data_IF_389343672238
#
_entry.id   IF_389343672238
#
_cell.length_a   1.000
_cell.length_b   1.000
_cell.length_c   1.000
_cell.angle_alpha   90.00
_cell.angle_beta   90.00
_cell.angle_gamma   90.00
#
_symmetry.space_group_name_H-M   'P 1'
#
loop_
_entity.id
_entity.type
_entity.pdbx_description
1 polymer ?
#
# COMPACT_ATOMS: atom_id res chain seq x y z
N UNK A 1 -59.39 -65.14 -35.04
CA UNK A 1 -58.61 -64.86 -33.60
C UNK A 1 -57.26 -64.03 -33.24
N UNK A 2 -57.74 -63.19 -32.95
CA UNK A 2 -56.98 -61.58 -33.24
C UNK A 2 -56.07 -61.38 -31.89
N UNK A 3 -54.88 -61.11 -31.46
CA UNK A 3 -54.64 -60.38 -30.76
C UNK A 3 -54.59 -59.16 -30.56
N UNK A 4 -54.89 -58.28 -29.72
CA UNK A 4 -54.53 -56.98 -29.39
C UNK A 4 -52.76 -57.25 -28.70
N UNK A 5 -52.00 -56.46 -29.30
CA UNK A 5 -50.71 -56.00 -28.67
C UNK A 5 -51.21 -54.38 -28.34
N UNK A 6 -50.98 -54.12 -27.16
CA UNK A 6 -51.09 -52.56 -26.49
C UNK A 6 -49.84 -52.07 -26.29
N UNK A 7 -49.09 -51.30 -26.64
CA UNK A 7 -47.90 -50.61 -26.35
C UNK A 7 -48.06 -49.10 -25.56
N UNK A 8 -47.53 -49.59 -24.38
CA UNK A 8 -47.36 -48.30 -24.21
C UNK A 8 -46.34 -47.59 -23.72
N UNK A 9 -46.72 -46.44 -24.26
CA UNK A 9 -45.10 -45.60 -24.37
C UNK A 9 -45.39 -44.24 -22.46
N UNK A 10 -44.48 -44.74 -22.09
CA UNK A 10 -43.76 -44.17 -21.09
C UNK A 10 -43.34 -43.22 -21.54
N UNK A 11 -43.79 -41.67 -21.68
CA UNK A 11 -43.25 -40.22 -21.44
C UNK A 11 -42.17 -40.46 -20.32
N UNK A 12 -40.43 -40.11 -20.63
CA UNK A 12 -39.79 -39.62 -19.67
C UNK A 12 -40.07 -37.96 -19.66
N UNK A 13 -40.69 -37.86 -18.73
CA UNK A 13 -40.11 -35.86 -18.34
C UNK A 13 -38.58 -36.00 -18.02
N UNK A 14 -37.77 -35.23 -18.51
CA UNK A 14 -36.81 -34.71 -17.68
C UNK A 14 -36.68 -33.46 -17.22
N UNK A 15 -37.11 -33.96 -16.33
CA UNK A 15 -37.00 -32.13 -15.62
C UNK A 15 -35.60 -31.62 -15.51
N UNK A 16 -35.33 -30.82 -16.50
CA UNK A 16 -34.05 -29.89 -16.27
C UNK A 16 -34.09 -28.73 -15.30
N UNK A 17 -33.26 -29.07 -13.78
CA UNK A 17 -32.79 -28.67 -13.11
C UNK A 17 -31.64 -26.66 -13.57
N UNK A 18 -32.58 -26.21 -13.46
CA UNK A 18 -31.07 -24.86 -13.56
C UNK A 18 -30.25 -25.07 -12.53
N UNK A 19 -28.97 -25.55 -13.02
CA UNK A 19 -27.58 -25.91 -11.63
C UNK A 19 -27.23 -23.84 -11.47
N UNK A 20 -27.98 -23.19 -10.03
CA UNK A 20 -27.78 -22.19 -9.71
C UNK A 20 -26.40 -22.16 -9.61
N UNK A 21 -25.26 -21.86 -10.40
CA UNK A 21 -23.88 -21.52 -10.08
C UNK A 21 -23.88 -20.73 -9.18
N UNK A 22 -23.76 -20.95 -7.87
CA UNK A 22 -23.21 -20.10 -6.82
C UNK A 22 -21.66 -19.79 -6.69
N UNK A 23 -21.21 -18.47 -7.43
CA UNK A 23 -20.09 -18.33 -7.73
C UNK A 23 -19.75 -17.90 -5.90
N UNK A 24 -18.37 -18.62 -5.89
CA UNK A 24 -17.88 -18.44 -4.34
C UNK A 24 -18.22 -17.17 -4.17
N UNK A 25 -18.86 -16.55 -3.28
CA UNK A 25 -18.74 -15.35 -2.60
C UNK A 25 -17.44 -14.71 -2.32
N UNK A 26 -16.60 -13.83 -3.24
CA UNK A 26 -15.41 -12.93 -2.61
C UNK A 26 -15.21 -13.43 -0.76
N UNK A 27 -14.84 -13.89 -0.05
CA UNK A 27 -14.63 -14.46 0.78
C UNK A 27 -13.85 -13.04 1.76
N UNK A 28 -13.88 -12.42 2.62
CA UNK A 28 -12.81 -11.21 3.03
C UNK A 28 -11.62 -12.24 3.36
N UNK A 29 -10.46 -11.60 3.98
CA UNK A 29 -9.45 -11.99 4.39
C UNK A 29 -9.31 -12.68 5.95
N UNK A 30 -10.71 -12.17 6.84
CA UNK A 30 -11.32 -12.96 7.76
C UNK A 30 -12.63 -13.26 7.90
N UNK A 31 -12.98 -13.97 8.76
CA UNK A 31 -14.56 -14.36 9.38
C UNK A 31 -15.65 -13.59 9.52
N UNK A 32 -16.56 -13.32 8.67
CA UNK A 32 -17.49 -12.40 8.16
C UNK A 32 -18.28 -12.14 9.65
N UNK A 33 -18.76 -13.54 10.38
CA UNK A 33 -19.36 -13.62 11.35
C UNK A 33 -18.77 -13.29 12.43
N UNK A 34 -17.81 -12.54 12.63
CA UNK A 34 -16.78 -11.92 13.45
C UNK A 34 -16.35 -10.67 13.33
N UNK A 35 -16.71 -9.95 12.42
CA UNK A 35 -17.02 -8.74 11.92
C UNK A 35 -17.48 -7.62 13.21
N UNK A 36 -17.01 -6.52 13.49
CA UNK A 36 -17.20 -6.34 14.82
C UNK A 36 -17.30 -4.18 14.58
N UNK A 37 -16.27 -3.99 13.65
CA UNK A 37 -16.08 -2.69 13.35
C UNK A 37 -17.08 -2.21 12.21
N UNK A 38 -17.20 -0.88 11.49
CA UNK A 38 -18.16 -0.91 10.21
C UNK A 38 -17.29 -1.11 9.23
N UNK A 39 -16.32 -1.05 9.21
CA UNK A 39 -15.22 -1.04 8.02
C UNK A 39 -15.23 -2.71 7.74
N UNK A 40 -15.14 -3.81 9.26
CA UNK A 40 -15.26 -5.28 8.80
C UNK A 40 -16.77 -5.47 8.16
N UNK A 41 -17.70 -4.51 8.58
CA UNK A 41 -19.16 -4.97 8.00
C UNK A 41 -19.57 -4.72 6.84
N UNK A 42 -18.74 -3.53 6.40
CA UNK A 42 -18.61 -2.87 4.92
C UNK A 42 -17.60 -3.70 3.99
N UNK A 43 -16.66 -4.52 4.50
CA UNK A 43 -16.01 -5.41 3.65
C UNK A 43 -16.80 -6.71 3.61
N UNK A 44 -17.66 -7.01 4.46
CA UNK A 44 -17.94 -7.87 4.25
C UNK A 44 -19.23 -7.69 3.59
N UNK A 45 -20.12 -7.07 3.18
CA UNK A 45 -21.09 -6.81 2.28
C UNK A 45 -20.76 -6.48 0.94
N UNK A 46 -19.87 -5.82 0.83
CA UNK A 46 -19.15 -5.69 -0.51
C UNK A 46 -18.54 -6.08 -1.32
N UNK A 47 -19.09 -6.92 -2.05
CA UNK A 47 -18.29 -8.23 -2.59
C UNK A 47 -17.08 -7.60 -3.53
N UNK A 48 -16.83 -6.14 -3.94
CA UNK A 48 -15.75 -5.55 -4.51
C UNK A 48 -14.68 -5.53 -3.21
N UNK A 49 -15.00 -4.98 -2.25
CA UNK A 49 -14.45 -4.60 -0.88
C UNK A 49 -13.64 -5.88 -0.32
N UNK A 50 -14.68 -6.95 -0.40
CA UNK A 50 -14.28 -8.03 -0.10
C UNK A 50 -13.04 -8.68 -0.38
N UNK A 51 -13.34 -8.76 -2.16
CA UNK A 51 -11.98 -9.09 -2.68
C UNK A 51 -10.72 -8.51 -2.35
N UNK A 52 -11.06 -6.93 -2.39
CA UNK A 52 -9.84 -6.00 -2.42
C UNK A 52 -8.87 -6.14 -0.85
N UNK A 53 -9.70 -7.00 0.23
CA UNK A 53 -9.18 -7.21 1.35
C UNK A 53 -8.28 -8.49 1.31
N UNK A 54 -9.08 -9.66 1.01
CA UNK A 54 -8.16 -10.76 0.29
C UNK A 54 -7.17 -10.51 -0.51
N UNK A 55 -6.93 -9.41 -1.79
CA UNK A 55 -6.18 -8.67 -2.18
C UNK A 55 -4.64 -8.39 -1.31
N UNK A 56 -5.23 -7.83 -0.92
CA UNK A 56 -4.25 -6.70 0.20
C UNK A 56 -3.63 -7.53 1.29
N UNK A 57 -4.68 -9.06 2.06
CA UNK A 57 -3.64 -9.89 2.81
C UNK A 57 -2.87 -10.85 2.08
N UNK A 58 -3.01 -11.06 0.62
CA UNK A 58 -1.91 -12.09 0.12
C UNK A 58 -0.69 -10.93 -0.80
N UNK A 59 -0.90 -9.41 -0.70
CA UNK A 59 -0.08 -8.41 -1.20
C UNK A 59 1.20 -8.23 0.25
N UNK A 60 0.56 -8.15 1.39
CA UNK A 60 0.88 -8.25 2.63
C UNK A 60 1.98 -9.02 2.63
N UNK A 61 1.06 -10.25 2.95
CA UNK A 61 2.24 -11.57 2.66
C UNK A 61 3.18 -11.36 1.98
N UNK A 62 3.68 -11.41 0.69
CA UNK A 62 4.38 -10.54 0.03
C UNK A 62 5.15 -9.78 1.00
N UNK A 63 5.07 -8.92 1.06
CA UNK A 63 5.65 -7.72 1.42
C UNK A 63 7.03 -8.26 2.56
N UNK A 64 6.18 -9.53 3.32
CA UNK A 64 7.02 -9.72 4.62
C UNK A 64 8.02 -10.60 3.78
N UNK A 65 8.22 -11.33 2.71
CA UNK A 65 8.90 -11.62 2.28
C UNK A 65 10.29 -11.08 1.51
N UNK A 66 10.30 -9.98 1.36
CA UNK A 66 10.90 -8.61 1.11
C UNK A 66 12.21 -8.97 1.80
N UNK A 67 13.25 -8.75 0.74
CA UNK A 67 14.69 -9.22 1.69
C UNK A 67 14.73 -10.53 2.33
N UNK A 68 14.28 -11.23 2.10
CA UNK A 68 14.03 -12.41 2.91
C UNK A 68 14.18 -12.17 3.87
N UNK A 69 12.87 -11.62 4.03
CA UNK A 69 11.68 -11.29 5.56
C UNK A 69 12.62 -10.39 6.59
N UNK A 70 14.05 -9.83 5.77
CA UNK A 70 15.02 -8.98 6.58
C UNK A 70 14.07 -7.27 6.95
N UNK A 71 13.06 -6.89 6.40
CA UNK A 71 12.36 -5.81 6.79
C UNK A 71 11.20 -6.01 7.19
N UNK A 72 10.79 -7.13 7.40
CA UNK A 72 9.45 -7.76 7.91
C UNK A 72 9.24 -6.82 8.80
N UNK A 73 9.79 -6.38 10.07
CA UNK A 73 9.30 -5.62 11.44
C UNK A 73 9.17 -4.20 10.60
N UNK A 74 9.45 -3.53 9.70
CA UNK A 74 8.99 -2.20 9.03
C UNK A 74 7.62 -2.65 8.17
N UNK A 75 7.19 -3.58 7.42
CA UNK A 75 6.34 -4.05 6.86
C UNK A 75 5.26 -4.20 7.35
N UNK A 76 5.37 -4.76 8.79
CA UNK A 76 4.25 -4.61 10.18
C UNK A 76 3.90 -3.38 10.83
N UNK A 77 4.90 -2.73 10.66
CA UNK A 77 4.38 -0.93 11.39
C UNK A 77 3.70 -0.23 10.37
N UNK A 78 3.88 -0.30 9.03
CA UNK A 78 3.10 0.76 7.89
C UNK A 78 1.84 0.02 7.78
N UNK A 79 2.07 -1.28 7.98
CA UNK A 79 0.69 -2.30 7.65
C UNK A 79 -0.17 -2.15 9.11
N UNK A 80 0.22 -1.57 10.59
CA UNK A 80 -0.58 -0.87 11.29
C UNK A 80 -0.89 -0.03 11.20
N UNK A 81 0.09 0.79 10.26
CA UNK A 81 -0.40 2.08 10.60
C UNK A 81 -1.39 2.98 9.38
N UNK A 82 -1.38 1.70 8.45
CA UNK A 82 -2.51 1.73 7.73
C UNK A 82 -3.76 1.43 8.07
N UNK A 83 -3.54 0.05 8.50
CA UNK A 83 -5.06 -0.31 9.65
C UNK A 83 -5.75 0.61 10.10
N UNK A 84 -4.98 1.69 11.12
CA UNK A 84 -5.49 2.63 12.09
C UNK A 84 -5.94 4.13 11.01
N UNK A 85 -5.28 4.31 9.95
CA UNK A 85 -5.94 5.25 9.51
C UNK A 85 -7.23 4.84 8.57
N UNK A 86 -7.36 3.76 8.30
CA UNK A 86 -8.68 3.07 7.61
C UNK A 86 -9.67 3.37 8.26
N UNK A 87 -9.68 3.67 9.57
CA UNK A 87 -10.95 3.72 10.72
C UNK A 87 -12.15 4.68 10.00
N UNK A 88 -13.24 4.81 10.36
CA UNK A 88 -13.95 5.09 9.63
C UNK A 88 -14.50 6.26 10.72
N UNK A 89 -14.16 8.47 10.52
CA UNK A 89 -14.46 8.98 11.93
C UNK A 89 -15.71 9.62 11.50
N UNK A 90 -16.64 10.19 12.46
CA UNK A 90 -17.44 11.22 12.25
C UNK A 90 -17.55 12.22 11.09
N UNK A 91 -18.38 12.63 10.40
CA UNK A 91 -18.45 13.78 9.61
C UNK A 91 -18.11 14.85 10.08
N UNK A 92 -17.08 15.29 9.49
CA UNK A 92 -16.42 16.61 10.19
C UNK A 92 -15.58 16.83 11.24
N UNK A 93 -14.75 15.87 11.58
CA UNK A 93 -13.91 15.43 12.70
C UNK A 93 -12.68 15.10 11.80
N UNK A 94 -12.47 15.40 10.54
CA UNK A 94 -11.15 14.78 10.21
C UNK A 94 -10.05 15.81 9.80
N UNK A 95 -9.00 15.27 10.58
CA UNK A 95 -7.85 15.87 11.17
C UNK A 95 -6.70 14.87 11.76
N UNK A 96 -7.31 13.62 12.29
CA UNK A 96 -6.69 12.98 13.07
C UNK A 96 -5.64 11.80 11.74
N UNK A 97 -5.51 11.86 10.68
CA UNK A 97 -4.80 10.71 9.65
C UNK A 97 -5.69 9.89 9.61
N UNK A 98 -7.29 10.30 9.52
CA UNK A 98 -8.05 9.18 9.21
C UNK A 98 -8.27 9.34 7.72
N UNK A 99 -8.53 8.68 6.75
CA UNK A 99 -8.62 8.58 5.47
C UNK A 99 -10.42 8.76 4.71
N UNK A 100 -11.01 7.99 5.31
CA UNK A 100 -12.41 8.08 5.17
C UNK A 100 -13.37 8.30 6.40
N UNK A 101 -13.91 9.23 5.57
CA UNK A 101 -15.71 9.18 6.87
C UNK A 101 -16.44 8.64 7.11
N UNK A 102 -17.66 8.75 7.75
CA UNK A 102 -18.30 7.73 8.42
C UNK A 102 -19.50 8.54 7.55
N UNK A 103 -19.95 8.56 6.34
CA UNK A 103 -21.19 9.17 5.66
C UNK A 103 -21.23 8.14 4.16
N UNK A 104 -21.61 8.41 3.36
CA UNK A 104 -22.29 7.71 2.05
C UNK A 104 -21.53 8.10 1.13
N UNK A 105 -20.00 8.53 1.41
CA UNK A 105 -18.90 8.00 0.74
C UNK A 105 -17.89 7.40 1.02
N UNK A 106 -17.95 6.35 2.60
CA UNK A 106 -17.48 5.62 3.40
C UNK A 106 -17.31 4.56 2.28
N UNK A 107 -18.16 3.76 1.54
CA UNK A 107 -17.24 2.85 0.36
C UNK A 107 -16.51 3.25 -0.24
N UNK A 108 -16.87 3.99 -1.24
CA UNK A 108 -15.96 4.44 -1.96
C UNK A 108 -14.43 4.53 -1.88
N UNK A 109 -14.60 5.52 -0.96
CA UNK A 109 -13.00 5.90 -0.11
C UNK A 109 -12.71 4.92 0.31
N UNK A 110 -13.18 3.51 1.12
CA UNK A 110 -12.42 2.29 1.54
C UNK A 110 -12.23 1.81 0.35
N UNK A 111 -12.96 1.42 -0.77
CA UNK A 111 -12.21 1.10 -1.75
C UNK A 111 -11.10 1.61 -2.44
N UNK A 112 -10.68 2.92 -2.59
CA UNK A 112 -9.86 3.31 -2.97
C UNK A 112 -8.89 3.51 -2.26
N UNK A 113 -8.58 3.24 -0.95
CA UNK A 113 -7.10 3.37 0.12
C UNK A 113 -7.17 1.86 0.07
N UNK A 114 -7.92 0.54 -0.10
CA UNK A 114 -7.84 -0.58 -0.33
C UNK A 114 -6.63 -0.80 -1.55
N UNK A 115 -7.39 -0.50 -3.19
CA UNK A 115 -6.51 -0.43 -4.07
C UNK A 115 -5.23 0.10 -3.74
N UNK A 116 -5.10 1.62 -3.42
CA UNK A 116 -3.81 2.05 -3.39
C UNK A 116 -2.92 1.34 -2.10
N UNK A 117 -4.01 0.90 -1.49
CA UNK A 117 -2.59 0.00 -0.22
C UNK A 117 -2.17 -1.02 -1.15
N UNK A 118 -2.86 -2.27 -1.76
CA UNK A 118 -2.50 -2.82 -2.36
C UNK A 118 -1.38 -2.58 -3.61
N UNK A 119 -1.47 -1.41 -4.28
CA UNK A 119 -0.40 -1.07 -5.33
C UNK A 119 0.89 -0.39 -4.46
N UNK A 120 0.73 -0.16 -3.30
CA UNK A 120 1.77 0.27 -2.56
C UNK A 120 2.90 -0.81 -2.31
N UNK A 121 1.82 -1.72 -1.71
CA UNK A 121 2.84 -2.98 -1.64
C UNK A 121 3.46 -3.53 -2.20
N UNK A 122 2.90 -4.06 -3.30
CA UNK A 122 3.02 -4.55 -4.70
C UNK A 122 4.19 -3.35 -5.69
N UNK A 123 4.19 -2.39 -5.02
CA UNK A 123 5.25 -1.43 -6.11
C UNK A 123 6.67 -1.93 -5.45
N UNK A 124 7.57 -1.93 -7.07
CA UNK A 124 9.13 -3.01 -6.63
C UNK A 124 9.74 -1.52 -5.75
N UNK A 125 9.27 -0.33 -5.58
CA UNK A 125 9.88 0.37 -4.56
C UNK A 125 9.64 -0.05 -2.87
N UNK A 126 8.65 -0.50 -2.69
CA UNK A 126 8.02 -0.72 -1.43
C UNK A 126 9.67 -1.49 -1.05
N UNK A 127 9.91 -2.25 -1.03
CA UNK A 127 10.96 -3.16 -0.71
C UNK A 127 12.33 -1.57 0.20
N UNK A 128 12.50 -0.43 -0.92
CA UNK A 128 13.37 0.51 -0.47
C UNK A 128 12.74 1.50 0.48
N UNK A 129 11.52 1.79 0.92
CA UNK A 129 10.68 2.72 1.66
C UNK A 129 10.84 2.19 3.12
N UNK A 130 11.51 3.24 3.88
CA UNK A 130 11.29 3.58 5.22
C UNK A 130 12.11 4.59 5.49
N UNK A 131 12.11 4.89 6.91
CA UNK A 131 12.85 5.81 7.51
C UNK A 131 14.63 5.35 7.61
N UNK A 132 15.44 6.24 7.18
CA UNK A 132 16.95 6.27 7.12
C UNK A 132 17.29 7.30 7.85
N UNK A 133 18.30 6.87 9.30
CA UNK A 133 18.87 7.97 10.02
C UNK A 133 20.10 8.38 10.05
N UNK A 134 20.64 9.35 10.43
CA UNK A 134 22.00 9.90 10.53
C UNK A 134 22.04 10.89 12.10
N UNK A 135 22.29 9.93 13.13
CA UNK A 135 22.28 11.37 14.52
C UNK A 135 20.67 11.95 14.04
N UNK A 136 20.41 12.94 14.76
CA UNK A 136 19.08 13.03 14.62
C UNK A 136 18.66 13.55 12.87
N UNK A 137 19.16 13.34 12.43
CA UNK A 137 18.98 13.64 10.57
C UNK A 137 17.93 12.51 10.36
N UNK A 138 17.24 12.59 9.46
CA UNK A 138 16.61 11.50 8.62
C UNK A 138 16.10 11.49 7.66
N UNK A 139 15.94 10.87 6.80
CA UNK A 139 15.15 10.61 5.32
C UNK A 139 14.00 9.51 5.67
N UNK A 140 12.87 10.11 4.79
CA UNK A 140 12.08 9.56 4.78
C UNK A 140 11.78 8.96 3.26
N UNK A 141 11.75 8.33 2.81
CA UNK A 141 11.56 7.37 1.67
C UNK A 141 10.43 6.51 1.94
N UNK A 142 9.29 6.84 1.03
CA UNK A 142 7.84 6.51 0.89
C UNK A 142 7.41 5.97 -0.55
N UNK A 143 6.56 4.68 -0.66
CA UNK A 143 6.45 4.41 -1.58
C UNK A 143 4.58 4.55 -1.76
N UNK A 144 4.56 5.11 -2.91
CA UNK A 144 3.45 5.52 -3.14
C UNK A 144 2.78 4.21 -4.39
N UNK A 145 1.22 4.43 -4.79
CA UNK A 145 0.90 3.39 -5.79
C UNK A 145 1.51 3.64 -7.27
N UNK A 146 2.13 4.73 -7.18
CA UNK A 146 2.73 4.87 -8.57
C UNK A 146 4.57 5.13 -8.89
N UNK A 147 5.54 4.85 -7.59
CA UNK A 147 6.40 4.92 -7.55
C UNK A 147 7.05 5.48 -5.80
N UNK A 148 8.29 6.49 -5.85
CA UNK A 148 8.50 6.70 -4.64
C UNK A 148 8.74 8.08 -4.33
N UNK A 149 8.36 8.64 -2.99
CA UNK A 149 8.63 9.68 -2.60
C UNK A 149 10.33 9.81 -1.29
N UNK A 150 10.56 11.16 -1.55
CA UNK A 150 11.43 11.29 -0.78
C UNK A 150 11.70 12.43 -0.05
N UNK A 151 11.58 12.55 1.33
CA UNK A 151 11.85 13.71 2.21
C UNK A 151 12.54 13.78 3.25
N UNK A 152 13.01 14.69 3.31
CA UNK A 152 14.15 14.69 5.05
C UNK A 152 14.20 16.13 6.09
N UNK A 153 14.52 15.66 6.99
CA UNK A 153 14.73 16.79 7.71
C UNK A 153 15.98 16.66 8.88
N UNK A 154 17.02 17.51 8.68
CA UNK A 154 18.18 17.75 9.43
C UNK A 154 18.24 18.65 10.93
N UNK A 155 18.41 18.31 11.21
CA UNK A 155 18.56 18.94 12.76
C UNK A 155 19.48 20.10 12.91
N UNK A 156 19.56 20.55 11.82
CA UNK A 156 20.34 21.99 11.88
C UNK A 156 19.06 22.79 11.05
N UNK A 157 18.83 24.10 11.71
CA UNK A 157 17.76 24.86 11.89
C UNK A 157 17.41 25.58 10.60
N UNK A 158 18.65 25.51 9.92
CA UNK A 158 18.82 26.33 8.35
C UNK A 158 18.41 26.02 7.49
N UNK A 159 18.39 24.77 7.50
CA UNK A 159 17.90 23.74 5.97
C UNK A 159 17.01 22.73 6.48
N UNK A 160 16.24 22.74 7.24
CA UNK A 160 16.21 21.76 8.31
C UNK A 160 14.35 20.49 7.51
N UNK A 161 14.72 20.97 5.79
CA UNK A 161 13.00 20.21 5.59
C UNK A 161 13.85 20.56 3.99
N UNK A 162 12.65 19.41 3.46
CA UNK A 162 13.09 19.24 2.14
C UNK A 162 11.98 18.15 1.19
N UNK A 163 11.45 18.03 -0.15
CA UNK A 163 10.71 17.45 -0.86
C UNK A 163 11.33 16.69 -1.68
N UNK A 164 11.09 16.07 -2.44
CA UNK A 164 11.19 15.58 -4.19
C UNK A 164 9.87 16.58 -4.36
N UNK A 165 10.65 17.35 -5.48
CA UNK A 165 10.12 18.50 -6.19
C UNK A 165 8.78 17.73 -6.53
N UNK A 166 7.43 18.74 -6.17
CA UNK A 166 6.01 18.75 -6.49
C UNK A 166 5.90 17.75 -6.99
N UNK A 167 5.43 16.63 -6.35
CA UNK A 167 4.89 15.29 -6.41
C UNK A 167 5.68 14.44 -7.51
N UNK A 168 6.65 14.65 -7.64
CA UNK A 168 7.81 13.88 -8.51
C UNK A 168 8.20 12.38 -8.34
N UNK A 169 6.84 12.36 -8.63
CA UNK A 169 7.03 10.30 -7.95
C UNK A 169 8.73 9.51 -8.95
N UNK A 170 9.34 9.40 -8.26
CA UNK A 170 10.41 8.23 -8.67
C UNK A 170 9.86 6.78 -9.17
N UNK A 171 10.02 6.25 -10.48
CA UNK A 171 9.52 5.14 -10.78
C UNK A 171 10.60 4.40 -10.39
N UNK A 172 10.50 2.99 -9.85
CA UNK A 172 11.41 2.03 -9.85
C UNK A 172 10.81 0.53 -10.43
N UNK A 173 11.89 -0.02 -11.55
CA UNK A 173 11.60 -1.05 -11.45
C UNK A 173 11.83 -2.20 -10.58
N UNK A 174 11.66 -3.48 -10.95
CA UNK A 174 11.91 -4.63 -9.83
C UNK A 174 13.43 -5.11 -9.86
N UNK A 175 14.16 -4.97 -8.64
CA UNK A 175 15.30 -5.81 -8.99
C UNK A 175 16.45 -4.26 -8.44
N UNK A 176 15.89 -3.35 -8.70
CA UNK A 176 16.79 -1.68 -9.39
C UNK A 176 16.75 -1.61 -7.40
N UNK A 177 18.16 -0.83 -7.02
CA UNK A 177 18.91 -1.04 -5.95
C UNK A 177 19.14 0.92 -5.88
N UNK A 178 19.92 1.59 -6.94
CA UNK A 178 19.88 2.80 -7.35
C UNK A 178 18.77 3.74 -7.49
N UNK A 179 18.45 4.54 -6.85
CA UNK A 179 17.16 5.57 -7.28
C UNK A 179 17.70 7.18 -7.34
N UNK A 180 17.64 7.68 -8.21
CA UNK A 180 17.37 9.35 -8.31
C UNK A 180 16.29 9.98 -8.26
N UNK A 181 16.57 10.81 -7.13
CA UNK A 181 15.50 11.62 -6.31
C UNK A 181 15.89 13.07 -6.82
N UNK A 182 15.25 13.86 -7.73
CA UNK A 182 15.10 15.01 -8.25
C UNK A 182 14.60 16.23 -6.79
N UNK A 183 15.60 16.53 -6.24
CA UNK A 183 14.91 17.71 -5.39
C UNK A 183 14.67 19.20 -6.16
N UNK A 184 14.13 19.85 -5.06
CA UNK A 184 13.85 21.22 -5.83
C UNK A 184 14.85 21.54 -6.61
N UNK A 185 14.66 22.92 -7.60
CA UNK A 185 15.67 23.70 -8.39
C UNK A 185 16.12 22.66 -9.85
N UNK A 186 16.16 23.52 -10.94
CA UNK A 186 16.43 23.01 -12.19
C UNK A 186 17.74 23.47 -12.93
N UNK A 187 18.26 22.72 -13.60
CA UNK A 187 19.54 23.62 -13.98
C UNK A 187 20.55 22.72 -13.49
N UNK A 188 21.92 23.94 -13.72
CA UNK A 188 23.31 23.27 -13.00
C UNK A 188 23.34 23.63 -11.50
N UNK A 189 22.32 24.55 -10.84
CA UNK A 189 22.04 24.27 -9.34
C UNK A 189 20.79 23.32 -8.74
N UNK A 190 20.03 22.72 -9.83
CA UNK A 190 19.39 21.72 -9.28
C UNK A 190 19.89 20.31 -8.30
N UNK A 191 19.60 20.40 -7.00
CA UNK A 191 19.64 18.97 -6.47
C UNK A 191 19.01 18.24 -6.64
N UNK A 192 20.11 16.99 -6.54
CA UNK A 192 19.86 15.83 -6.93
C UNK A 192 20.43 14.85 -6.33
N UNK A 193 19.32 13.69 -5.37
CA UNK A 193 20.17 12.62 -4.70
C UNK A 193 20.57 11.24 -5.34
N UNK A 194 21.49 10.41 -5.48
CA UNK A 194 21.31 9.48 -6.38
C UNK A 194 21.88 8.38 -4.99
N UNK A 195 21.02 7.65 -4.56
CA UNK A 195 20.41 6.94 -3.35
C UNK A 195 20.96 5.40 -3.75
N UNK A 196 21.79 4.77 -3.57
CA UNK A 196 21.90 3.07 -3.59
C UNK A 196 21.84 2.40 -1.92
N UNK A 197 20.76 1.81 -2.29
CA UNK A 197 19.86 0.93 -1.09
C UNK A 197 20.56 -0.49 -0.73
N UNK A 198 20.87 -0.76 0.59
CA UNK A 198 20.21 -2.06 1.04
C UNK A 198 19.60 -2.72 1.82
N UNK A 199 19.48 -3.60 2.55
CA UNK A 199 18.19 -3.78 3.56
C UNK A 199 18.83 -3.08 4.57
N UNK A 200 19.44 -2.69 5.21
CA UNK A 200 19.97 -2.09 6.50
C UNK A 200 20.66 -0.45 6.33
N UNK A 201 20.46 0.21 4.96
CA UNK A 201 21.20 1.45 4.66
C UNK A 201 20.82 1.81 3.79
N UNK A 202 21.31 3.20 3.24
CA UNK A 202 21.03 3.77 2.11
C UNK A 202 22.49 4.53 2.47
N UNK A 203 23.21 4.81 0.72
CA UNK A 203 24.37 5.73 0.97
C UNK A 203 23.98 6.68 -0.36
N UNK A 204 23.82 7.98 -0.11
CA UNK A 204 23.41 8.99 -0.74
C UNK A 204 24.59 9.94 -1.84
N UNK A 205 24.39 10.07 -2.84
CA UNK A 205 25.51 11.03 -3.57
C UNK A 205 24.61 11.83 -3.75
N UNK A 206 25.26 12.79 -3.01
CA UNK A 206 24.55 14.22 -3.78
C UNK A 206 25.30 14.81 -4.69
N UNK A 207 24.19 15.58 -5.52
CA UNK A 207 24.48 16.57 -6.84
C UNK A 207 23.99 18.04 -6.84
N UNK A 208 24.89 19.08 -6.90
CA UNK A 208 24.10 20.31 -6.60
C UNK A 208 23.92 20.82 -4.75
N UNK A 209 23.93 22.15 -5.42
CA UNK A 209 24.11 22.92 -3.60
C UNK A 209 22.99 22.33 -2.48
N UNK A 210 21.93 21.90 -3.03
CA UNK A 210 20.82 21.09 -2.06
C UNK A 210 19.74 22.25 -1.19
N UNK A 211 20.18 23.80 -1.69
CA UNK A 211 19.82 25.23 -0.42
C UNK A 211 20.68 25.02 0.36
N UNK A 212 21.73 24.10 0.63
CA UNK A 212 22.85 24.14 1.65
C UNK A 212 22.64 22.89 2.30
N UNK A 213 21.60 22.38 2.25
CA UNK A 213 21.43 20.99 3.11
C UNK A 213 22.43 19.90 2.61
N UNK A 214 23.20 19.07 4.17
CA UNK A 214 24.06 18.35 3.78
C UNK A 214 23.88 16.62 3.74
N UNK A 215 23.16 16.56 2.34
CA UNK A 215 22.61 15.03 2.21
C UNK A 215 23.24 13.78 2.08
N UNK A 216 24.42 14.04 1.55
CA UNK A 216 25.20 12.94 1.36
C UNK A 216 26.14 12.09 2.28
N UNK A 217 26.04 10.67 1.80
CA UNK A 217 26.65 10.47 2.81
C UNK A 217 26.31 8.95 3.56
N UNK A 218 26.24 8.28 4.46
CA UNK A 218 25.32 7.00 4.93
C UNK A 218 24.61 7.33 5.66
N UNK A 219 23.24 6.53 5.68
CA UNK A 219 22.32 6.25 6.47
C UNK A 219 21.67 4.93 6.64
N UNK A 220 21.19 4.91 8.10
CA UNK A 220 20.97 3.55 8.58
C UNK A 220 19.15 3.42 8.80
N UNK A 221 18.63 2.45 7.94
CA UNK A 221 17.43 2.61 8.22
C UNK A 221 17.09 2.09 9.60
N UNK A 222 15.82 2.46 10.08
CA UNK A 222 15.09 2.61 11.12
C UNK A 222 14.31 1.53 11.28
N UNK A 223 14.12 0.19 11.06
CA UNK A 223 12.61 -0.30 11.31
C UNK A 223 11.38 -0.41 12.36
N UNK A 224 11.57 0.59 13.08
CA UNK A 224 11.06 0.99 14.30
C UNK A 224 9.69 1.96 13.48
N UNK A 225 10.00 3.05 13.28
CA UNK A 225 9.42 4.40 12.93
C UNK A 225 8.60 3.75 11.20
N UNK A 226 7.80 4.41 11.17
CA UNK A 226 6.78 4.54 10.18
C UNK A 226 7.27 6.20 9.55
N UNK A 227 7.66 5.49 8.17
CA UNK A 227 7.26 6.88 7.01
C UNK A 227 6.22 7.93 6.66
N UNK A 228 4.92 6.85 6.97
CA UNK A 228 3.99 7.79 7.11
C UNK A 228 2.97 8.45 8.18
N UNK A 229 4.13 8.42 9.01
CA UNK A 229 3.61 9.47 10.36
C UNK A 229 4.41 10.17 10.49
N UNK A 230 5.70 10.86 9.61
CA UNK A 230 6.62 11.18 10.18
C UNK A 230 6.70 13.02 9.05
N UNK A 231 6.36 13.06 7.72
CA UNK A 231 6.47 13.87 7.09
C UNK A 231 5.30 14.29 6.22
N UNK A 232 4.23 13.30 6.02
CA UNK A 232 3.48 13.32 5.09
C UNK A 232 1.86 13.81 5.59
#
# INVERSE_FOLDING_TARGET
MTRLVATLAALLLAAVIPSLSVSPAAAASFDCAKARTKVETLICKDPQLSRQDEDLAKAYGEALKLWDGKIAAYVRISQRGWMGARALEPPGMSGGGILCEDDETALSCLRTIHADRIAVLRNPGFRLSGIYTRGQDFLSVKATPTGLELAYQLADANTSQGFTDDGAKVKVVPGQTIVAFPLAGTGPDACRLDASFSVDEVTVTQKGPCGGAKLGGWWKRDQTRDPEAELF
#
